data_IF_373956949418
#
_entry.id   IF_373956949418
#
_cell.length_a   1.000
_cell.length_b   1.000
_cell.length_c   1.000
_cell.angle_alpha   90.00
_cell.angle_beta   90.00
_cell.angle_gamma   90.00
#
_symmetry.space_group_name_H-M   'P 1'
#
loop_
_entity.id
_entity.type
_entity.pdbx_description
1 polymer ?
#
# COMPACT_ATOMS: atom_id res chain seq x y z
N UNK A 1 27.97 18.98 13.19
CA UNK A 1 27.08 19.19 12.47
C UNK A 1 28.17 19.18 10.42
N UNK A 2 28.17 20.42 10.69
CA UNK A 2 28.74 20.21 9.00
C UNK A 2 29.76 19.52 8.93
N UNK A 3 30.52 18.96 9.49
CA UNK A 3 31.99 17.58 9.65
C UNK A 3 30.92 16.57 9.31
N UNK A 4 29.99 16.35 9.78
CA UNK A 4 29.14 14.99 9.79
C UNK A 4 28.07 14.72 8.16
N UNK A 5 27.77 15.71 7.97
CA UNK A 5 26.96 16.02 6.79
C UNK A 5 27.74 15.12 5.75
N UNK A 6 27.14 14.36 4.86
CA UNK A 6 27.19 12.92 3.29
C UNK A 6 27.18 13.34 2.50
N UNK A 7 25.81 13.87 2.32
CA UNK A 7 25.07 14.43 0.93
C UNK A 7 24.15 15.57 1.14
N UNK A 8 23.57 15.93 0.34
CA UNK A 8 22.44 16.38 0.17
C UNK A 8 20.96 15.93 -0.51
N UNK A 9 20.09 15.82 -0.40
CA UNK A 9 19.18 14.90 -0.85
C UNK A 9 17.66 15.63 -0.65
N UNK A 10 16.89 15.64 -1.55
CA UNK A 10 15.76 16.91 -1.42
C UNK A 10 15.47 17.89 -0.80
N UNK A 11 14.77 18.38 0.05
CA UNK A 11 15.11 19.91 1.29
C UNK A 11 15.76 19.67 1.46
N UNK A 12 16.68 18.56 2.00
CA UNK A 12 17.55 18.32 3.40
C UNK A 12 18.58 17.79 3.64
N UNK A 13 19.31 17.25 4.64
CA UNK A 13 20.88 16.64 4.97
C UNK A 13 21.23 15.67 5.36
N UNK A 14 21.84 14.87 4.86
CA UNK A 14 21.96 13.88 5.58
C UNK A 14 22.95 13.73 6.28
N UNK A 15 23.04 13.27 7.81
CA UNK A 15 24.37 13.62 8.87
C UNK A 15 24.72 11.69 8.75
N UNK A 16 26.43 11.37 8.73
CA UNK A 16 26.16 10.44 9.76
C UNK A 16 27.18 10.96 10.98
N UNK A 17 27.28 10.01 12.02
CA UNK A 17 27.81 9.60 13.31
C UNK A 17 28.03 8.55 13.29
N UNK A 18 29.29 7.70 13.68
CA UNK A 18 29.44 6.49 14.28
C UNK A 18 28.35 5.25 13.63
N UNK A 19 28.41 5.53 11.87
CA UNK A 19 27.76 4.56 10.94
C UNK A 19 26.20 4.70 11.24
N UNK A 20 25.70 5.55 11.84
CA UNK A 20 24.35 5.81 12.27
C UNK A 20 23.86 7.31 11.05
N UNK A 21 23.34 6.89 10.36
CA UNK A 21 22.72 8.01 9.78
C UNK A 21 21.69 9.18 10.12
N UNK A 22 21.51 10.43 9.95
CA UNK A 22 20.06 10.85 10.32
C UNK A 22 19.71 12.22 9.19
N UNK A 23 18.53 12.45 8.99
CA UNK A 23 17.95 13.44 8.43
C UNK A 23 17.54 14.68 8.80
N UNK A 24 17.90 15.53 8.84
CA UNK A 24 17.52 16.97 9.12
C UNK A 24 17.25 17.61 7.72
N UNK A 25 15.74 18.08 7.54
CA UNK A 25 15.09 19.37 6.40
C UNK A 25 16.02 20.46 6.73
N UNK A 26 16.84 21.33 5.24
CA UNK A 26 17.29 22.03 5.56
C UNK A 26 16.42 23.58 6.09
N UNK A 27 15.31 23.64 6.59
CA UNK A 27 14.33 24.58 6.93
C UNK A 27 14.56 24.15 8.09
N UNK A 28 15.24 23.65 9.35
CA UNK A 28 15.56 23.29 10.08
C UNK A 28 16.51 23.95 10.62
N UNK A 29 17.59 24.30 9.57
CA UNK A 29 18.69 24.68 9.92
C UNK A 29 19.15 26.24 9.62
N UNK A 30 19.95 26.87 10.63
CA UNK A 30 20.60 28.38 10.16
C UNK A 30 20.91 28.47 8.60
N UNK A 31 20.88 29.83 8.29
CA UNK A 31 20.88 30.16 6.83
C UNK A 31 22.87 29.91 6.59
N UNK A 32 23.41 29.99 7.51
CA UNK A 32 24.63 30.04 7.60
C UNK A 32 25.36 28.26 7.66
N UNK A 33 25.06 27.38 8.73
CA UNK A 33 25.07 26.41 8.70
C UNK A 33 24.96 25.52 7.13
N UNK A 34 23.64 25.64 6.78
CA UNK A 34 23.32 25.49 5.68
C UNK A 34 24.61 25.91 4.15
N UNK A 35 24.64 27.14 4.54
CA UNK A 35 25.86 27.23 3.47
C UNK A 35 27.06 26.42 3.69
N UNK A 36 27.23 26.46 5.11
CA UNK A 36 28.79 25.54 5.09
C UNK A 36 28.59 24.52 4.74
N UNK A 37 27.74 23.35 4.57
CA UNK A 37 27.32 22.16 4.42
C UNK A 37 27.41 22.15 2.53
N UNK A 38 26.78 23.04 2.10
CA UNK A 38 26.90 22.84 1.09
C UNK A 38 28.23 23.62 0.46
N UNK A 39 29.15 24.30 0.90
CA UNK A 39 30.42 24.30 0.75
C UNK A 39 31.17 23.29 0.65
N UNK A 40 31.15 22.77 1.77
CA UNK A 40 31.70 21.42 2.25
C UNK A 40 31.27 20.19 0.96
N UNK A 41 29.98 20.10 0.88
CA UNK A 41 29.71 19.23 -0.24
C UNK A 41 30.01 19.77 -1.25
N UNK A 42 30.54 20.90 -1.77
CA UNK A 42 30.65 21.22 -3.63
C UNK A 42 31.98 20.80 -3.44
N UNK A 43 32.97 20.75 -2.27
CA UNK A 43 34.41 20.32 -2.28
C UNK A 43 34.70 18.45 -2.19
N UNK A 44 33.79 17.90 -2.43
CA UNK A 44 33.48 16.64 -2.19
C UNK A 44 33.96 16.23 -3.48
N UNK A 45 34.63 15.49 -3.19
CA UNK A 45 35.38 14.97 -4.89
C UNK A 45 34.37 13.66 -5.39
N UNK A 46 33.93 14.34 -6.78
CA UNK A 46 33.21 13.08 -7.35
C UNK A 46 33.59 11.37 -7.62
N UNK A 47 33.61 10.19 -7.09
CA UNK A 47 34.75 8.92 -7.65
C UNK A 47 33.21 8.61 -8.97
N UNK A 48 34.51 8.24 -9.47
CA UNK A 48 33.87 7.25 -10.99
C UNK A 48 33.62 5.98 -10.15
N UNK A 49 32.55 5.19 -10.21
CA UNK A 49 32.13 4.02 -10.29
C UNK A 49 31.60 3.54 -11.05
N UNK A 50 31.65 1.96 -11.64
CA UNK A 50 30.89 1.06 -12.79
C UNK A 50 30.07 0.36 -11.95
N UNK A 51 29.00 0.06 -12.24
CA UNK A 51 27.68 -1.17 -11.61
C UNK A 51 27.93 -2.27 -11.84
N UNK A 52 28.54 -2.90 -11.01
CA UNK A 52 28.02 -4.75 -11.39
C UNK A 52 27.38 -4.89 -12.44
N UNK A 53 28.16 -5.98 -13.25
CA UNK A 53 26.80 -6.63 -14.66
C UNK A 53 26.15 -7.54 -13.74
N UNK A 54 24.76 -7.36 -14.21
CA UNK A 54 23.63 -8.09 -14.26
C UNK A 54 23.94 -9.34 -14.20
N UNK A 55 23.11 -10.24 -13.37
CA UNK A 55 23.23 -11.95 -13.50
C UNK A 55 22.05 -12.12 -14.54
N UNK A 56 22.44 -13.15 -15.51
CA UNK A 56 21.49 -13.31 -16.94
C UNK A 56 21.06 -14.94 -17.04
N UNK A 57 21.76 -15.48 -16.03
CA UNK A 57 21.60 -17.16 -16.12
C UNK A 57 20.64 -17.13 -14.89
N UNK A 58 19.31 -16.93 -14.75
CA UNK A 58 18.50 -16.75 -13.74
C UNK A 58 17.86 -17.71 -13.66
N UNK A 59 17.53 -18.41 -12.60
CA UNK A 59 15.96 -19.54 -12.81
C UNK A 59 15.05 -18.84 -13.26
N UNK A 60 13.72 -19.46 -13.65
CA UNK A 60 12.61 -18.74 -14.08
C UNK A 60 11.63 -18.02 -13.47
N UNK A 61 11.97 -19.41 -12.75
CA UNK A 61 10.92 -18.60 -11.13
C UNK A 61 11.23 -17.25 -10.54
N UNK A 62 12.71 -16.78 -10.53
CA UNK A 62 12.92 -15.99 -9.56
C UNK A 62 13.52 -14.86 -10.68
N UNK A 63 13.30 -15.11 -11.91
CA UNK A 63 13.96 -14.12 -12.64
C UNK A 63 13.42 -12.66 -12.52
N UNK A 64 12.36 -12.49 -12.07
CA UNK A 64 11.36 -11.11 -12.26
C UNK A 64 11.76 -10.61 -10.41
N UNK A 65 12.06 -11.13 -9.71
CA UNK A 65 12.64 -10.93 -8.06
C UNK A 65 14.25 -10.27 -8.56
N UNK A 66 15.21 -11.02 -9.14
CA UNK A 66 15.99 -10.30 -9.44
C UNK A 66 16.14 -9.09 -10.04
N UNK A 67 15.50 -9.50 -11.30
CA UNK A 67 15.67 -8.41 -12.30
C UNK A 67 15.63 -7.24 -11.28
N UNK A 68 14.20 -7.19 -10.47
CA UNK A 68 13.65 -5.57 -10.27
C UNK A 68 14.52 -5.17 -9.11
N UNK A 69 15.02 -6.22 -8.10
CA UNK A 69 16.34 -5.75 -7.21
C UNK A 69 17.26 -5.50 -7.91
N UNK A 70 18.12 -5.46 -8.75
CA UNK A 70 19.10 -5.41 -9.74
C UNK A 70 18.87 -3.95 -10.49
N UNK A 71 17.35 -3.68 -10.74
CA UNK A 71 17.10 -2.28 -10.76
C UNK A 71 17.05 -1.58 -9.98
N UNK A 72 16.66 -1.76 -8.73
CA UNK A 72 16.21 -1.03 -7.71
C UNK A 72 17.87 -0.70 -6.83
N UNK A 73 18.76 -1.52 -6.86
CA UNK A 73 20.47 -1.22 -6.83
C UNK A 73 20.76 -0.27 -7.71
N UNK A 74 20.42 -0.18 -9.37
CA UNK A 74 21.00 0.50 -10.43
C UNK A 74 20.94 1.96 -10.58
N UNK A 75 19.05 2.36 -10.24
CA UNK A 75 19.09 3.29 -9.24
C UNK A 75 19.98 4.11 -8.09
N UNK A 76 20.19 3.61 -7.40
CA UNK A 76 20.92 3.76 -6.23
C UNK A 76 22.03 3.90 -6.12
N UNK A 77 22.66 3.56 -7.33
CA UNK A 77 24.24 3.45 -8.37
C UNK A 77 24.06 4.96 -8.92
N UNK A 78 23.13 5.47 -9.63
CA UNK A 78 22.76 6.52 -10.01
C UNK A 78 22.41 7.90 -9.17
N UNK A 79 21.75 7.71 -8.23
CA UNK A 79 21.55 8.63 -6.70
C UNK A 79 23.02 8.54 -6.24
N UNK A 80 23.86 7.98 -5.87
CA UNK A 80 24.95 7.65 -5.70
C UNK A 80 26.08 8.56 -6.27
N UNK A 81 26.16 8.74 -7.77
CA UNK A 81 26.71 9.22 -8.48
C UNK A 81 26.53 10.70 -8.49
N UNK A 82 25.24 11.40 -8.60
CA UNK A 82 24.36 12.35 -8.83
C UNK A 82 24.66 13.06 -7.27
N UNK A 83 24.97 12.27 -6.10
CA UNK A 83 24.94 13.08 -4.89
C UNK A 83 26.49 12.91 -4.26
N UNK A 84 27.33 12.66 -5.20
CA UNK A 84 28.96 12.46 -4.74
C UNK A 84 28.88 11.22 -3.43
N UNK A 85 28.86 9.99 -4.18
CA UNK A 85 28.75 9.22 -2.77
C UNK A 85 30.06 8.72 -2.26
N UNK A 86 30.04 8.53 -1.46
CA UNK A 86 31.31 8.11 -0.52
C UNK A 86 32.04 6.60 -1.05
N UNK A 87 33.40 6.60 -1.20
CA UNK A 87 33.83 4.87 -1.07
C UNK A 87 32.97 3.90 -0.66
N UNK A 88 32.70 3.98 0.79
CA UNK A 88 32.00 3.17 1.14
C UNK A 88 30.37 2.95 1.59
N UNK A 89 30.16 3.97 0.89
CA UNK A 89 28.39 3.81 -0.36
C UNK A 89 28.66 2.65 -1.46
N UNK A 90 29.53 2.70 -1.95
CA UNK A 90 30.19 1.82 -3.56
C UNK A 90 30.31 0.82 -2.95
N UNK A 91 30.98 0.01 -1.92
CA UNK A 91 31.78 -0.87 -1.20
C UNK A 91 30.60 -1.98 -0.59
N UNK A 92 29.71 -1.00 -0.03
CA UNK A 92 28.13 -1.59 0.52
C UNK A 92 27.40 -2.01 -0.91
N UNK A 93 27.52 -1.12 -1.76
CA UNK A 93 26.62 -1.31 -3.05
C UNK A 93 26.83 -2.82 -3.74
N UNK A 94 28.17 -2.70 -4.24
CA UNK A 94 28.62 -3.74 -4.48
C UNK A 94 28.48 -5.07 -4.06
N UNK A 95 28.68 -4.85 -2.02
CA UNK A 95 28.32 -6.44 -1.63
C UNK A 95 26.75 -6.72 -1.71
N UNK A 96 26.35 -6.03 -2.03
CA UNK A 96 24.36 -6.15 -2.27
C UNK A 96 24.56 -6.89 -3.09
N UNK A 97 25.17 -6.13 -4.60
CA UNK A 97 25.16 -6.90 -6.00
C UNK A 97 25.67 -8.55 -6.07
N UNK A 98 26.81 -8.29 -5.10
CA UNK A 98 27.28 -9.66 -4.98
C UNK A 98 26.45 -10.38 -4.73
N UNK A 99 25.39 -10.41 -3.41
CA UNK A 99 25.08 -11.31 -2.59
C UNK A 99 23.67 -11.62 -3.74
N UNK A 100 22.91 -10.57 -4.39
CA UNK A 100 22.19 -9.93 -5.13
C UNK A 100 22.28 -11.84 -6.42
N UNK A 101 23.70 -12.00 -7.14
CA UNK A 101 24.04 -13.24 -7.75
C UNK A 101 24.22 -14.36 -7.36
N UNK A 102 24.21 -14.67 -6.04
CA UNK A 102 23.71 -16.05 -4.80
C UNK A 102 22.06 -16.72 -5.41
N UNK A 103 21.98 -17.34 -6.03
CA UNK A 103 20.26 -17.29 -6.23
C UNK A 103 20.18 -18.47 -4.66
N UNK A 104 21.00 -18.88 -3.89
CA UNK A 104 20.69 -19.22 -2.86
C UNK A 104 20.75 -18.74 -1.56
N UNK A 105 20.87 -16.72 -1.96
CA UNK A 105 20.59 -16.10 -0.56
C UNK A 105 19.17 -15.76 0.02
N UNK A 106 18.70 -16.12 0.90
CA UNK A 106 17.74 -15.73 1.94
C UNK A 106 17.50 -14.35 1.00
N UNK A 107 16.38 -14.21 0.08
CA UNK A 107 15.53 -13.26 -0.66
C UNK A 107 14.65 -12.12 0.20
N UNK A 108 14.41 -12.45 1.36
CA UNK A 108 13.57 -11.71 2.53
C UNK A 108 15.16 -10.68 3.01
N UNK A 109 16.15 -11.29 3.73
CA UNK A 109 16.95 -10.69 4.35
C UNK A 109 17.65 -9.91 3.26
N UNK A 110 17.72 -10.44 1.94
CA UNK A 110 18.36 -9.13 1.19
C UNK A 110 17.61 -8.16 0.84
N UNK A 111 16.13 -8.33 0.17
CA UNK A 111 15.47 -7.09 0.47
C UNK A 111 15.56 -6.10 1.79
N UNK A 112 15.59 -6.66 2.48
CA UNK A 112 15.72 -5.84 3.73
C UNK A 112 16.93 -4.94 3.95
N UNK A 113 18.34 -5.82 3.38
CA UNK A 113 19.55 -5.32 3.61
C UNK A 113 19.16 -3.84 2.65
N UNK A 114 18.70 -4.24 1.57
CA UNK A 114 18.27 -2.90 -0.07
C UNK A 114 17.82 -2.23 0.71
N UNK A 115 16.15 -2.21 1.50
CA UNK A 115 15.23 -1.24 2.01
C UNK A 115 16.67 -0.58 2.52
N UNK A 116 16.94 -1.00 3.85
CA UNK A 116 17.55 -0.36 4.65
C UNK A 116 19.33 0.53 4.14
N UNK A 117 19.65 0.22 2.59
CA UNK A 117 20.56 1.09 2.18
C UNK A 117 19.93 1.99 1.44
N UNK A 118 19.26 1.52 0.39
CA UNK A 118 18.33 2.94 -0.01
C UNK A 118 18.01 4.35 0.60
N UNK A 119 16.92 3.72 2.16
CA UNK A 119 16.80 4.73 2.93
C UNK A 119 17.79 5.85 3.04
N UNK A 120 19.11 6.11 3.50
CA UNK A 120 19.78 7.78 3.46
C UNK A 120 20.30 7.82 2.38
N UNK A 121 20.27 7.48 1.18
CA UNK A 121 20.17 7.50 -0.46
C UNK A 121 19.46 8.44 -1.04
N UNK A 122 17.99 7.76 -0.97
CA UNK A 122 16.85 7.82 -2.08
C UNK A 122 15.59 8.26 -0.85
N UNK A 123 15.68 7.73 0.00
CA UNK A 123 14.22 8.60 0.96
C UNK A 123 15.00 8.76 2.24
N UNK A 124 15.79 9.58 2.84
CA UNK A 124 15.97 10.46 4.09
C UNK A 124 15.18 10.36 5.25
N UNK A 125 14.13 11.02 4.74
CA UNK A 125 12.92 11.17 5.54
C UNK A 125 12.37 9.84 6.11
N UNK A 126 12.69 8.97 6.17
CA UNK A 126 12.55 7.68 6.64
C UNK A 126 13.22 7.08 7.76
N UNK A 127 14.55 8.13 7.66
CA UNK A 127 15.58 7.64 8.59
C UNK A 127 14.87 8.08 10.04
N UNK A 128 15.18 7.12 11.14
CA UNK A 128 14.56 7.27 12.32
C UNK A 128 12.77 7.02 12.42
N UNK A 129 12.21 7.10 11.45
CA UNK A 129 10.77 6.48 11.58
C UNK A 129 10.60 4.95 11.78
N UNK A 130 9.61 4.78 13.00
CA UNK A 130 9.17 3.12 12.46
C UNK A 130 8.38 2.70 11.60
N UNK A 131 8.21 1.20 11.24
CA UNK A 131 8.02 0.78 9.75
C UNK A 131 6.35 1.81 9.18
N UNK A 132 5.84 1.37 10.24
CA UNK A 132 4.62 1.94 10.65
C UNK A 132 3.92 3.23 10.11
N UNK A 133 4.82 4.76 9.98
CA UNK A 133 5.44 5.55 9.65
C UNK A 133 6.13 5.58 8.25
N UNK A 134 6.30 4.60 7.03
CA UNK A 134 6.87 5.12 6.00
C UNK A 134 5.92 4.43 5.21
N UNK A 135 5.64 4.71 4.17
CA UNK A 135 5.00 4.55 2.77
C UNK A 135 6.45 4.15 1.71
N UNK A 136 6.28 2.88 1.77
CA UNK A 136 7.41 2.60 0.50
C UNK A 136 6.64 2.47 -0.82
N UNK A 137 7.59 2.95 -1.96
CA UNK A 137 7.39 2.93 -3.28
C UNK A 137 7.16 1.69 -3.57
N UNK A 138 6.25 1.94 -5.37
CA UNK A 138 5.63 0.69 -5.96
C UNK A 138 6.66 -0.54 -6.33
N UNK A 139 7.88 -0.09 -6.38
CA UNK A 139 9.64 -0.79 -6.47
C UNK A 139 9.51 -1.53 -5.04
N UNK A 140 9.77 -0.81 -4.14
CA UNK A 140 9.86 -1.18 -3.40
C UNK A 140 8.92 -2.45 -2.79
N UNK A 141 7.66 -2.39 -2.97
CA UNK A 141 6.65 -3.09 -2.90
C UNK A 141 6.54 -4.28 -3.60
N UNK A 142 7.04 -4.07 -4.36
CA UNK A 142 7.20 -5.40 -5.75
C UNK A 142 8.33 -6.09 -5.72
N UNK A 143 9.38 -5.41 -5.29
CA UNK A 143 10.73 -5.97 -4.77
C UNK A 143 10.11 -7.32 -3.66
N UNK A 144 9.93 -6.93 -2.72
CA UNK A 144 9.28 -7.19 -1.43
C UNK A 144 7.97 -8.36 -1.37
N UNK A 145 7.42 -7.51 -2.15
CA UNK A 145 6.64 -9.50 -2.62
C UNK A 145 6.63 -10.31 -2.80
N UNK A 146 7.93 -10.11 -4.29
CA UNK A 146 8.63 -11.22 -5.15
C UNK A 146 9.37 -11.59 -3.88
N UNK A 147 9.90 -11.45 -2.83
CA UNK A 147 10.97 -12.26 -1.44
C UNK A 147 9.50 -12.64 -0.92
N UNK A 148 8.88 -12.62 -1.22
CA UNK A 148 7.51 -13.75 -0.47
C UNK A 148 6.90 -12.91 1.41
N UNK A 149 7.44 -11.37 0.98
CA UNK A 149 7.19 -10.87 2.16
C UNK A 149 5.46 -10.32 1.53
N UNK A 150 4.65 -10.25 3.26
CA UNK A 150 3.29 -9.73 3.28
C UNK A 150 3.89 -8.05 2.68
N UNK A 151 2.63 -7.85 1.76
CA UNK A 151 3.04 -6.12 1.53
C UNK A 151 1.13 -5.59 0.73
N UNK A 152 1.39 -4.53 1.27
CA UNK A 152 -0.99 -3.63 0.78
C UNK A 152 0.22 -2.52 -0.12
N UNK A 153 -1.26 -2.31 -1.52
CA UNK A 153 -0.85 -1.57 -2.15
C UNK A 153 -0.81 -0.09 -1.53
N UNK A 154 -1.01 0.23 -0.47
CA UNK A 154 -1.19 1.42 0.31
C UNK A 154 0.50 1.82 0.48
N UNK A 155 1.66 0.99 0.30
CA UNK A 155 2.86 1.21 0.71
C UNK A 155 3.48 0.27 2.09
N UNK A 156 2.36 -0.53 2.28
CA UNK A 156 3.29 -0.73 3.91
C UNK A 156 3.74 -2.30 3.47
N UNK A 157 4.94 -2.09 4.32
CA UNK A 157 5.69 -3.97 4.00
C UNK A 157 5.58 -4.71 5.18
N UNK A 158 5.09 -5.65 5.94
CA UNK A 158 5.06 -6.13 7.26
C UNK A 158 6.30 -6.25 7.52
N UNK A 159 6.45 -5.57 9.43
CA UNK A 159 7.20 -5.79 10.14
C UNK A 159 6.58 -6.59 11.60
N UNK A 160 6.71 -8.13 11.92
CA UNK A 160 5.85 -8.37 13.12
C UNK A 160 6.10 -7.28 14.71
N UNK A 161 7.37 -6.29 14.40
CA UNK A 161 7.45 -5.24 15.81
C UNK A 161 6.36 -4.36 15.52
N UNK A 162 5.49 -4.37 14.37
CA UNK A 162 4.81 -3.29 14.06
C UNK A 162 2.83 -3.93 14.92
N UNK A 163 2.89 -5.30 15.10
CA UNK A 163 1.89 -6.31 15.37
C UNK A 163 1.58 -4.87 16.80
N UNK A 164 0.04 -4.71 17.25
CA UNK A 164 -0.14 -3.90 17.84
C UNK A 164 -1.53 -4.77 18.89
N UNK A 165 -2.11 -5.88 18.18
CA UNK A 165 -2.92 -6.87 18.64
C UNK A 165 -2.91 -7.94 17.82
N UNK A 166 -3.11 -9.49 18.79
CA UNK A 166 -3.31 -10.74 18.19
C UNK A 166 -5.37 -10.57 18.47
N UNK A 167 -5.66 -10.78 16.96
CA UNK A 167 -7.00 -11.14 16.73
C UNK A 167 -7.64 -12.46 17.17
N UNK A 168 -6.87 -13.57 16.93
CA UNK A 168 -7.02 -14.67 16.76
C UNK A 168 -6.35 -15.41 15.28
N UNK A 169 -7.50 -15.13 14.69
CA UNK A 169 -6.71 -15.08 12.98
C UNK A 169 -6.08 -14.68 12.38
N UNK A 170 -6.01 -12.69 12.96
CA UNK A 170 -5.28 -12.03 12.51
C UNK A 170 -4.88 -10.90 13.23
N UNK A 171 -3.58 -10.61 12.71
CA UNK A 171 -3.14 -9.48 13.20
C UNK A 171 -3.25 -8.10 12.97
N UNK A 172 -3.46 -7.05 13.88
CA UNK A 172 -3.44 -5.95 13.75
C UNK A 172 -2.34 -4.76 13.87
N UNK A 173 -1.99 -4.28 12.52
CA UNK A 173 -0.96 -3.40 12.45
C UNK A 173 -1.26 -2.37 11.65
N UNK A 174 -0.69 -0.84 12.84
CA UNK A 174 -0.46 0.34 12.29
C UNK A 174 0.10 0.68 11.04
N UNK A 175 -0.67 1.52 10.25
CA UNK A 175 0.23 2.11 9.31
C UNK A 175 -0.21 3.74 8.78
N UNK A 176 1.06 4.66 8.66
CA UNK A 176 0.51 5.92 8.67
C UNK A 176 -0.37 6.58 9.57
N UNK A 177 -1.69 6.45 9.36
CA UNK A 177 -3.34 7.34 10.21
C UNK A 177 -4.02 6.22 10.47
N UNK A 178 -4.10 4.48 9.59
CA UNK A 178 -5.00 4.22 9.66
C UNK A 178 -4.37 2.32 10.70
N UNK A 179 -4.98 1.26 10.47
CA UNK A 179 -5.00 -0.03 11.15
C UNK A 179 -5.02 -1.38 10.30
N UNK A 180 -4.39 -2.13 9.79
CA UNK A 180 -4.42 -3.23 8.95
C UNK A 180 -4.76 -3.78 9.91
N UNK A 181 -6.23 -5.04 8.78
CA UNK A 181 -6.28 -6.41 9.70
C UNK A 181 -5.73 -6.80 8.72
N UNK A 182 -4.39 -7.82 9.13
CA UNK A 182 -3.86 -9.02 8.11
C UNK A 182 -4.26 -10.05 9.13
N UNK A 183 -4.68 -11.08 7.63
CA UNK A 183 -5.21 -12.74 8.07
C UNK A 183 -3.83 -13.11 8.07
N UNK A 184 -3.82 -13.74 9.07
CA UNK A 184 -2.48 -14.66 9.62
C UNK A 184 -2.22 -16.06 8.31
N UNK A 185 -3.02 -16.69 7.25
CA UNK A 185 -2.92 -17.07 6.56
C UNK A 185 -2.53 -16.04 5.29
N UNK A 186 -2.21 -15.41 5.29
CA UNK A 186 -2.05 -14.17 4.23
C UNK A 186 -0.23 -14.18 4.24
N UNK A 187 0.16 -14.55 5.50
CA UNK A 187 1.54 -14.36 6.17
C UNK A 187 2.63 -15.42 5.11
N UNK A 188 3.30 -15.61 4.90
CA UNK A 188 4.35 -16.53 4.63
C UNK A 188 4.66 -17.26 6.09
N UNK A 189 5.29 -18.67 6.36
CA UNK A 189 5.29 -19.44 7.10
C UNK A 189 6.17 -18.63 8.44
N UNK A 190 7.69 -18.41 7.39
CA UNK A 190 8.49 -17.40 8.51
C UNK A 190 8.00 -15.92 8.77
N UNK A 191 7.04 -15.31 8.13
CA UNK A 191 6.55 -14.40 8.42
C UNK A 191 5.52 -14.27 9.72
N UNK A 192 4.70 -15.39 9.37
CA UNK A 192 3.83 -16.21 10.78
C UNK A 192 4.45 -16.45 11.92
N UNK A 193 5.81 -17.10 11.81
CA UNK A 193 6.48 -17.42 13.21
C UNK A 193 6.86 -16.33 13.68
N UNK A 194 7.47 -15.67 13.08
CA UNK A 194 8.30 -14.28 14.13
C UNK A 194 7.06 -13.33 14.45
N UNK A 195 5.76 -13.16 14.01
CA UNK A 195 5.03 -12.45 14.34
C UNK A 195 4.44 -13.50 15.72
N UNK A 196 4.19 -14.53 15.74
CA UNK A 196 3.87 -15.21 16.76
C UNK A 196 4.62 -15.05 18.10
N UNK A 197 6.01 -15.37 17.72
CA UNK A 197 7.20 -15.19 18.61
C UNK A 197 7.50 -13.57 19.16
N UNK A 198 6.90 -12.59 18.47
CA UNK A 198 6.91 -11.20 18.85
C UNK A 198 5.54 -10.62 19.53
N UNK A 199 4.48 -11.69 19.31
CA UNK A 199 3.13 -10.94 19.84
C UNK A 199 3.27 -11.98 21.32
N UNK A 200 3.97 -13.35 21.33
CA UNK A 200 4.09 -13.57 22.69
C UNK A 200 5.21 -12.96 23.91
N UNK A 201 6.08 -12.42 23.08
CA UNK A 201 6.93 -11.82 23.56
C UNK A 201 6.43 -10.30 24.22
N UNK A 202 5.35 -9.84 23.85
CA UNK A 202 4.88 -9.07 23.95
C UNK A 202 4.11 -8.99 25.28
N UNK A 203 3.15 -10.56 24.94
CA UNK A 203 2.07 -10.67 25.99
C UNK A 203 0.91 -10.27 25.33
N UNK A 204 1.02 -10.59 24.08
CA UNK A 204 -0.51 -9.94 22.97
C UNK A 204 -1.15 -11.14 22.83
N UNK A 205 -2.30 -11.28 23.73
CA UNK A 205 -3.24 -13.00 23.76
C UNK A 205 -4.27 -12.59 22.88
N UNK A 206 -4.91 -13.80 21.91
CA UNK A 206 -5.98 -13.47 21.22
C UNK A 206 -7.30 -12.93 22.20
N UNK A 207 -8.37 -12.86 22.06
CA UNK A 207 -9.49 -12.65 22.43
C UNK A 207 -9.81 -14.00 22.58
N UNK A 208 -10.52 -13.94 24.07
CA UNK A 208 -10.69 -15.47 24.49
C UNK A 208 -12.15 -16.20 23.72
N UNK A 209 -12.01 -17.08 22.98
CA UNK A 209 -12.76 -17.73 21.95
C UNK A 209 -13.96 -18.24 23.14
N UNK A 210 -14.26 -18.34 24.42
CA UNK A 210 -15.23 -18.50 25.26
C UNK A 210 -16.37 -17.43 25.23
N UNK A 211 -16.29 -16.81 24.71
CA UNK A 211 -17.19 -15.69 24.74
C UNK A 211 -17.80 -15.13 23.08
N UNK A 212 -17.20 -16.55 21.85
CA UNK A 212 -18.02 -16.19 20.97
C UNK A 212 -19.52 -16.56 21.06
N UNK A 213 -19.93 -17.22 21.50
CA UNK A 213 -21.35 -18.28 21.58
C UNK A 213 -21.72 -17.90 23.04
N UNK A 214 -21.69 -16.99 23.64
CA UNK A 214 -22.28 -15.73 24.94
C UNK A 214 -22.30 -14.54 24.76
N UNK A 215 -23.46 -14.29 24.40
CA UNK A 215 -24.50 -12.73 24.18
C UNK A 215 -24.47 -12.40 25.28
N UNK A 216 -23.76 -12.53 26.39
CA UNK A 216 -23.84 -11.99 27.99
C UNK A 216 -22.73 -11.53 28.24
N UNK A 217 -21.74 -10.87 27.56
CA UNK A 217 -20.82 -9.49 28.19
C UNK A 217 -21.36 -8.29 27.77
N UNK A 218 -22.29 -7.74 28.33
CA UNK A 218 -22.97 -6.70 28.18
C UNK A 218 -21.96 -5.73 26.77
N UNK A 219 -21.86 -5.93 25.95
CA UNK A 219 -21.49 -5.17 25.12
C UNK A 219 -21.68 -3.45 25.23
N UNK A 220 -20.87 -2.66 25.42
CA UNK A 220 -20.72 -0.91 25.98
C UNK A 220 -20.42 0.03 24.95
N UNK A 221 -20.76 1.24 25.02
CA UNK A 221 -20.96 2.17 24.18
C UNK A 221 -20.87 1.61 22.67
N UNK A 222 -20.81 2.04 21.54
CA UNK A 222 -20.84 2.25 20.11
C UNK A 222 -21.18 0.43 19.63
N UNK A 223 -20.34 -0.31 20.18
CA UNK A 223 -20.11 -1.80 19.82
C UNK A 223 -22.27 -1.92 20.81
N UNK A 224 -22.54 -2.05 21.70
CA UNK A 224 -23.65 -1.97 22.12
C UNK A 224 -25.09 -1.45 21.17
N UNK A 225 -24.63 -0.22 20.72
CA UNK A 225 -25.29 1.12 19.71
C UNK A 225 -25.17 -0.21 18.33
N UNK A 226 -24.31 -0.21 17.75
CA UNK A 226 -24.35 -1.53 16.45
C UNK A 226 -25.05 -3.07 16.56
N UNK A 227 -25.28 -3.19 17.83
CA UNK A 227 -25.67 -4.73 17.88
C UNK A 227 -27.51 -4.26 18.34
N UNK A 228 -27.67 -3.27 19.32
CA UNK A 228 -28.90 -3.16 18.94
C UNK A 228 -29.93 -2.54 18.28
N UNK A 229 -29.25 -1.42 17.46
CA UNK A 229 -29.78 -0.82 16.34
C UNK A 229 -30.30 -1.89 15.24
N UNK A 230 -31.26 -1.39 14.64
CA UNK A 230 -32.22 -2.26 13.43
C UNK A 230 -31.20 -1.53 12.03
N UNK A 231 -30.86 -2.35 11.50
CA UNK A 231 -30.51 -2.37 9.87
C UNK A 231 -31.31 -1.16 8.71
N UNK A 232 -30.73 0.17 8.87
CA UNK A 232 -31.26 1.32 8.11
C UNK A 232 -30.66 2.05 7.24
N UNK A 233 -30.96 2.17 5.87
CA UNK A 233 -29.67 3.23 5.17
C UNK A 233 -30.50 5.09 5.46
N UNK A 234 -29.77 5.53 7.08
CA UNK A 234 -30.31 6.80 7.54
C UNK A 234 -29.20 7.73 7.04
N UNK A 235 -27.53 7.61 6.71
CA UNK A 235 -27.13 8.05 6.55
C UNK A 235 -26.90 8.13 5.28
N UNK A 236 -26.92 9.34 4.28
CA UNK A 236 -26.46 9.52 2.96
C UNK A 236 -24.94 8.59 2.53
N UNK A 237 -25.07 8.31 1.33
CA UNK A 237 -23.44 7.90 0.80
C UNK A 237 -22.34 8.81 0.52
N UNK A 238 -22.90 9.86 0.19
CA UNK A 238 -22.06 11.00 -0.12
C UNK A 238 -21.67 11.92 1.51
N UNK A 239 -22.49 11.32 2.12
CA UNK A 239 -22.51 11.76 3.94
C UNK A 239 -21.01 11.01 4.83
N UNK A 240 -21.19 9.40 4.62
CA UNK A 240 -20.19 8.08 5.19
C UNK A 240 -19.08 8.53 5.28
N UNK A 241 -18.56 8.74 6.29
CA UNK A 241 -17.50 8.67 7.17
C UNK A 241 -16.32 7.17 6.95
N UNK A 242 -15.27 7.63 6.45
CA UNK A 242 -13.77 6.86 6.79
C UNK A 242 -14.65 5.15 5.75
N UNK A 243 -14.89 5.48 5.22
CA UNK A 243 -15.43 4.61 4.23
C UNK A 243 -16.26 3.20 4.60
N UNK A 244 -16.98 3.91 5.69
CA UNK A 244 -17.77 3.09 6.28
C UNK A 244 -18.40 2.05 6.35
N UNK A 245 -19.52 2.56 4.57
CA UNK A 245 -20.36 1.83 3.75
C UNK A 245 -19.66 0.60 3.09
N UNK A 246 -18.21 0.66 2.90
CA UNK A 246 -17.35 -0.73 2.49
C UNK A 246 -17.39 -2.23 3.53
N UNK A 247 -18.05 -1.39 4.88
CA UNK A 247 -18.07 -2.98 5.93
C UNK A 247 -18.25 -4.18 5.72
N UNK A 248 -17.29 -5.30 5.28
CA UNK A 248 -17.77 -6.69 5.06
C UNK A 248 -18.33 -7.12 6.30
N UNK A 249 -17.52 -6.83 7.78
CA UNK A 249 -17.61 -8.07 8.72
C UNK A 249 -17.26 -7.05 9.80
N UNK A 250 -17.96 -7.53 10.74
CA UNK A 250 -17.74 -6.83 12.17
C UNK A 250 -16.89 -8.32 13.09
N UNK A 251 -16.18 -7.97 13.38
CA UNK A 251 -15.27 -9.46 14.25
C UNK A 251 -14.36 -8.50 15.19
N UNK A 252 -14.39 -9.17 16.77
CA UNK A 252 -13.77 -8.88 17.94
C UNK A 252 -14.14 -6.61 18.23
N UNK A 253 -15.10 -6.68 17.88
CA UNK A 253 -15.33 -4.91 18.17
C UNK A 253 -14.82 -4.61 17.43
N UNK A 254 -14.95 -4.68 16.01
CA UNK A 254 -14.06 -4.17 14.98
C UNK A 254 -14.56 -4.36 13.49
N UNK A 255 -14.71 -3.04 12.93
CA UNK A 255 -15.17 -2.97 11.69
C UNK A 255 -14.26 -3.48 10.46
N UNK A 256 -14.64 -4.08 9.88
CA UNK A 256 -13.75 -4.56 8.37
C UNK A 256 -13.62 -4.16 7.36
N UNK A 257 -12.84 -3.58 6.63
CA UNK A 257 -13.11 -2.33 5.25
C UNK A 257 -11.98 -3.37 4.51
N UNK A 258 -12.46 -3.46 3.32
CA UNK A 258 -11.19 -4.55 2.39
C UNK A 258 -10.59 -3.31 1.58
N UNK A 259 -9.82 -3.08 1.18
CA UNK A 259 -9.42 -2.12 0.14
C UNK A 259 -8.54 -3.01 -0.67
N UNK A 260 -8.75 -3.09 -1.68
CA UNK A 260 -8.07 -3.52 -2.86
C UNK A 260 -7.03 -5.19 -2.46
N UNK A 261 -5.98 -5.39 -2.02
CA UNK A 261 -5.05 -6.45 -1.07
C UNK A 261 -4.81 -6.64 0.05
N UNK A 262 -5.86 -5.49 1.10
CA UNK A 262 -5.75 -5.22 2.74
C UNK A 262 -6.83 -4.91 2.90
N UNK A 263 -6.82 -5.66 4.43
CA UNK A 263 -8.29 -4.42 5.00
C UNK A 263 -7.35 -3.77 6.03
N UNK A 264 -8.62 -2.27 6.36
CA UNK A 264 -8.70 -1.36 7.31
C UNK A 264 -9.39 -1.98 8.50
N UNK A 265 -9.19 -1.46 9.66
CA UNK A 265 -9.94 -1.98 10.78
C UNK A 265 -10.32 -0.57 11.28
N UNK A 266 -11.71 -0.28 12.12
CA UNK A 266 -12.05 0.71 13.02
C UNK A 266 -12.76 -0.14 14.00
N UNK A 267 -12.41 0.00 15.32
CA UNK A 267 -12.72 -0.62 16.29
C UNK A 267 -14.08 0.47 17.04
N UNK A 268 -14.96 -0.20 17.55
CA UNK A 268 -16.13 0.33 18.40
C UNK A 268 -15.81 1.14 19.44
N UNK A 269 -14.58 0.26 20.12
CA UNK A 269 -13.74 1.62 21.29
C UNK A 269 -13.56 3.22 20.55
N UNK A 270 -12.97 3.24 19.30
CA UNK A 270 -12.93 4.53 19.21
C UNK A 270 -13.84 5.84 18.55
N UNK A 271 -14.96 4.84 18.56
CA UNK A 271 -15.62 5.62 18.63
C UNK A 271 -16.25 6.50 19.84
N UNK A 272 -16.09 5.28 20.83
CA UNK A 272 -16.38 6.07 22.58
C UNK A 272 -15.44 6.49 23.18
N UNK A 273 -14.28 6.67 22.43
CA UNK A 273 -13.47 7.48 22.60
C UNK A 273 -13.21 9.08 22.28
N UNK A 274 -14.10 8.99 21.49
CA UNK A 274 -14.52 10.18 20.36
C UNK A 274 -13.06 10.53 19.05
N UNK A 275 -12.59 9.46 18.96
CA UNK A 275 -11.60 9.56 17.71
C UNK A 275 -12.27 9.55 16.54
N UNK A 276 -13.51 8.90 16.59
CA UNK A 276 -14.19 8.73 15.00
C UNK A 276 -15.76 8.69 15.23
N UNK A 277 -16.54 10.06 14.44
CA UNK A 277 -17.47 10.66 15.25
C UNK A 277 -18.87 10.45 13.48
N UNK A 278 -19.93 10.42 14.18
CA UNK A 278 -21.31 10.82 13.46
C UNK A 278 -20.79 12.19 12.57
N UNK A 279 -21.13 11.74 11.15
CA UNK A 279 -20.93 13.22 10.43
C UNK A 279 -21.79 14.04 10.95
N UNK A 280 -21.81 15.29 10.76
CA UNK A 280 -22.65 16.11 11.05
C UNK A 280 -24.58 16.23 10.34
N UNK A 281 -24.95 16.31 11.93
CA UNK A 281 -26.26 16.12 11.37
C UNK A 281 -27.20 14.71 11.84
N UNK A 282 -25.97 13.86 11.77
CA UNK A 282 -26.62 12.73 11.94
C UNK A 282 -25.75 11.67 13.51
N UNK A 283 -26.83 11.32 14.18
CA UNK A 283 -26.36 10.44 15.43
C UNK A 283 -25.16 9.46 15.25
N UNK A 284 -24.54 8.42 15.94
CA UNK A 284 -24.23 7.26 16.33
C UNK A 284 -24.49 6.21 15.59
N UNK A 285 -26.22 5.81 16.29
CA UNK A 285 -27.09 5.36 15.80
C UNK A 285 -27.47 5.23 14.91
N UNK A 286 -27.43 6.30 13.94
CA UNK A 286 -27.73 6.29 12.67
C UNK A 286 -26.83 6.13 11.45
N UNK A 287 -25.76 6.40 11.67
CA UNK A 287 -24.46 6.10 11.53
C UNK A 287 -24.17 4.35 11.32
N UNK A 288 -24.15 3.64 12.59
CA UNK A 288 -24.23 2.47 12.68
C UNK A 288 -25.51 1.63 11.73
N UNK A 289 -26.14 2.16 12.44
CA UNK A 289 -27.70 1.51 11.45
C UNK A 289 -27.32 1.49 9.83
N UNK A 290 -26.64 2.52 9.55
CA UNK A 290 -26.27 2.36 7.88
C UNK A 290 -24.99 1.38 7.59
N UNK A 291 -24.33 1.23 8.49
CA UNK A 291 -22.94 0.39 8.14
C UNK A 291 -23.88 -1.15 8.53
N UNK A 292 -24.69 -1.76 9.38
CA UNK A 292 -25.32 -2.69 9.37
C UNK A 292 -25.90 -3.09 8.55
N UNK A 293 -26.81 -2.03 7.37
CA UNK A 293 -27.23 -2.20 6.65
C UNK A 293 -26.37 -2.55 5.67
N UNK A 294 -25.77 -2.04 5.19
CA UNK A 294 -24.86 -2.84 4.17
C UNK A 294 -23.46 -4.03 4.74
N UNK A 295 -23.31 -4.47 5.90
CA UNK A 295 -23.15 -5.74 6.29
C UNK A 295 -24.21 -6.69 5.99
N UNK A 296 -25.38 -6.62 6.59
CA UNK A 296 -26.49 -7.74 6.70
C UNK A 296 -26.72 -7.73 4.97
N UNK A 297 -26.92 -6.78 4.18
CA UNK A 297 -26.95 -6.78 2.50
C UNK A 297 -25.68 -6.60 1.30
N UNK A 298 -25.02 -7.55 1.85
CA UNK A 298 -23.41 -7.19 1.03
C UNK A 298 -23.78 -7.30 -0.64
N UNK A 299 -24.71 -7.28 -1.50
CA UNK A 299 -25.57 -7.80 -2.71
C UNK A 299 -25.82 -5.65 -2.81
N UNK A 300 -26.20 -5.10 -1.65
CA UNK A 300 -26.49 -3.82 -2.11
C UNK A 300 -25.47 -2.70 -1.49
N UNK A 301 -24.09 -3.14 -1.22
CA UNK A 301 -23.61 -2.55 -0.49
C UNK A 301 -22.51 -1.63 -1.67
N UNK A 302 -22.36 -0.51 -1.84
CA UNK A 302 -22.18 0.37 -2.46
C UNK A 302 -20.81 -0.02 -3.86
N UNK A 303 -21.02 0.21 -5.24
CA UNK A 303 -19.80 0.00 -6.32
C UNK A 303 -18.74 1.03 -5.70
N UNK A 304 -17.77 1.03 -5.72
CA UNK A 304 -16.23 1.34 -5.29
C UNK A 304 -15.17 1.36 -6.90
N UNK A 305 -14.95 2.23 -7.39
CA UNK A 305 -14.43 2.49 -8.62
C UNK A 305 -12.91 2.11 -7.78
N UNK A 306 -12.62 2.38 -6.74
CA UNK A 306 -11.24 2.28 -5.86
C UNK A 306 -11.38 1.53 -5.18
N UNK A 307 -11.67 -0.02 -5.51
CA UNK A 307 -11.59 -1.25 -4.80
C UNK A 307 -11.62 -1.26 -3.46
N UNK A 308 -12.49 -0.84 -2.90
CA UNK A 308 -13.58 -0.57 -1.38
C UNK A 308 -14.27 -2.16 -1.87
N UNK A 309 -14.97 -2.37 -0.42
CA UNK A 309 -15.97 -3.35 -0.26
C UNK A 309 -15.99 -4.30 -1.41
N UNK A 310 -16.73 -5.18 -2.52
CA UNK A 310 -17.09 -6.02 -3.34
C UNK A 310 -16.33 -5.62 -3.82
N UNK A 311 -15.58 -4.14 -4.53
CA UNK A 311 -14.47 -4.04 -5.50
C UNK A 311 -13.00 -4.84 -5.04
N UNK A 312 -12.48 -5.11 -4.01
CA UNK A 312 -11.42 -5.43 -3.14
C UNK A 312 -11.23 -7.11 -4.35
N UNK A 313 -10.11 -7.08 -3.82
CA UNK A 313 -9.45 -8.52 -4.26
C UNK A 313 -9.75 -9.65 -3.50
N UNK A 314 -9.89 -9.16 -2.26
CA UNK A 314 -10.37 -10.22 -0.92
C UNK A 314 -11.42 -10.74 -1.57
N UNK A 315 -12.52 -10.21 -1.38
CA UNK A 315 -14.14 -10.58 -1.43
C UNK A 315 -14.41 -11.15 -3.15
N UNK A 316 -13.42 -10.52 -4.35
CA UNK A 316 -13.44 -11.17 -5.25
C UNK A 316 -13.32 -12.65 -5.76
N UNK A 317 -11.94 -12.68 -5.12
CA UNK A 317 -11.68 -13.90 -5.00
C UNK A 317 -12.59 -15.09 -4.36
N UNK A 318 -13.16 -14.21 -2.76
CA UNK A 318 -13.84 -15.27 -2.30
C UNK A 318 -15.09 -15.83 -3.27
N UNK A 319 -15.77 -14.82 -4.47
CA UNK A 319 -16.89 -15.41 -4.92
C UNK A 319 -16.65 -16.27 -5.95
N UNK A 320 -15.16 -15.94 -6.83
CA UNK A 320 -14.84 -16.77 -7.78
C UNK A 320 -14.78 -18.43 -7.23
N UNK A 321 -14.00 -18.52 -6.12
CA UNK A 321 -13.75 -19.58 -4.96
C UNK A 321 -15.11 -20.30 -4.57
N UNK A 322 -15.78 -19.43 -4.21
CA UNK A 322 -17.85 -19.75 -4.42
C UNK A 322 -18.19 -20.52 -5.28
N UNK A 323 -18.19 -19.53 -6.15
CA UNK A 323 -18.61 -20.17 -7.98
C UNK A 323 -17.81 -21.20 -8.57
N UNK A 324 -17.11 -21.66 -8.30
CA UNK A 324 -16.11 -22.24 -8.65
C UNK A 324 -15.90 -23.73 -7.76
N UNK A 325 -16.74 -24.08 -6.82
CA UNK A 325 -16.93 -25.51 -5.99
C UNK A 325 -17.89 -26.51 -6.80
N UNK A 326 -17.58 -27.56 -7.24
CA UNK A 326 -18.43 -28.48 -7.33
C UNK A 326 -19.52 -29.01 -6.68
N UNK A 327 -20.90 -28.89 -6.87
CA UNK A 327 -22.12 -29.43 -6.48
C UNK A 327 -22.36 -30.99 -6.47
N UNK A 328 -21.38 -31.19 -5.30
CA UNK A 328 -21.24 -33.03 -5.16
C UNK A 328 -22.67 -32.91 -4.27
N UNK A 329 -23.97 -33.01 -4.99
CA UNK A 329 -24.92 -33.66 -4.99
C UNK A 329 -25.34 -35.17 -6.26
N UNK A 330 -24.17 -36.21 -6.03
CA UNK A 330 -24.70 -37.44 -6.48
C UNK A 330 -23.96 -38.00 -5.78
N UNK A 331 -24.85 -39.27 -5.08
CA UNK A 331 -24.65 -40.28 -4.65
C UNK A 331 -23.92 -41.06 -5.63
N UNK A 332 -23.21 -42.37 -5.00
CA UNK A 332 -23.47 -43.91 -5.32
C UNK A 332 -21.86 -44.18 -4.70
N UNK A 333 -22.12 -45.19 -3.88
CA UNK A 333 -21.61 -46.46 -2.86
C UNK A 333 -19.96 -46.67 -3.46
N UNK A 334 -19.32 -47.55 -2.43
CA UNK A 334 -18.45 -47.82 -1.96
C UNK A 334 -18.01 -49.06 -3.05
N UNK A 335 -16.73 -49.25 -3.32
CA UNK A 335 -16.08 -50.43 -3.49
C UNK A 335 -14.79 -49.75 -3.21
N UNK A 336 -13.77 -50.47 -2.80
CA UNK A 336 -12.36 -50.38 -2.21
C UNK A 336 -11.59 -50.43 -3.51
N UNK A 337 -10.21 -49.92 -2.66
CA UNK A 337 -8.95 -50.14 -3.54
C UNK A 337 -8.93 -51.93 -3.96
N UNK A 338 -6.90 -51.97 -4.62
CA UNK A 338 -5.97 -52.00 -4.97
C UNK A 338 -5.53 -51.04 -6.15
N UNK A 339 -4.04 -51.16 -5.79
CA UNK A 339 -2.71 -51.29 -6.58
C UNK A 339 -2.51 -50.35 -7.74
N UNK A 340 -0.72 -49.86 -7.53
CA UNK A 340 0.08 -49.44 -8.51
C UNK A 340 0.21 -50.91 -9.12
N UNK A 341 0.90 -50.13 -10.00
CA UNK A 341 2.00 -50.27 -10.81
C UNK A 341 2.67 -49.36 -11.82
N UNK A 342 4.01 -49.18 -11.74
CA UNK A 342 4.67 -48.05 -12.32
C UNK A 342 4.98 -48.86 -13.96
N UNK A 343 5.12 -47.90 -15.25
CA UNK A 343 5.64 -47.89 -16.12
C UNK A 343 6.30 -46.84 -16.87
N UNK A 344 7.43 -46.82 -17.22
CA UNK A 344 8.06 -45.33 -17.55
C UNK A 344 7.65 -45.75 -19.31
N UNK A 345 7.25 -44.78 -20.30
CA UNK A 345 7.80 -44.41 -21.13
C UNK A 345 8.25 -42.77 -21.51
N UNK A 346 8.91 -43.00 -22.13
CA UNK A 346 9.94 -41.39 -22.61
C UNK A 346 9.31 -40.77 -23.58
N UNK A 347 9.80 -39.47 -23.47
CA UNK A 347 9.81 -38.34 -24.30
C UNK A 347 8.69 -37.84 -25.60
N UNK A 348 9.54 -36.47 -25.31
CA UNK A 348 9.05 -35.33 -25.92
C UNK A 348 8.11 -34.71 -25.76
N UNK A 349 8.06 -33.19 -25.07
CA UNK A 349 7.99 -31.55 -26.38
C UNK A 349 8.57 -30.50 -25.25
N UNK A 350 9.54 -30.46 -26.29
CA UNK A 350 9.99 -29.22 -26.15
C UNK A 350 9.36 -27.65 -26.08
N UNK A 351 9.34 -26.51 -25.35
CA UNK A 351 8.95 -25.67 -24.90
C UNK A 351 8.29 -24.63 -26.18
N UNK A 352 7.36 -23.86 -25.54
CA UNK A 352 7.74 -22.40 -26.05
C UNK A 352 6.77 -21.48 -24.96
N UNK A 353 7.32 -20.68 -24.62
CA UNK A 353 6.69 -19.28 -24.33
C UNK A 353 6.60 -18.83 -25.56
N UNK A 354 5.62 -16.91 -25.44
CA UNK A 354 5.68 -16.19 -25.93
C UNK A 354 5.25 -15.07 -25.13
N UNK A 355 6.58 -14.51 -24.96
CA UNK A 355 6.27 -13.11 -24.54
C UNK A 355 5.64 -12.10 -25.62
N UNK A 356 5.43 -10.84 -25.39
CA UNK A 356 5.14 -9.92 -26.25
C UNK A 356 6.64 -9.41 -26.69
N UNK A 357 6.33 -8.96 -27.49
CA UNK A 357 6.43 -7.76 -27.94
C UNK A 357 6.98 -7.00 -29.93
N UNK A 358 5.78 -6.85 -30.23
CA UNK A 358 5.99 -5.71 -31.08
C UNK A 358 5.15 -5.18 -32.60
N UNK A 359 4.25 -4.03 -32.18
CA UNK A 359 4.40 -2.66 -32.99
C UNK A 359 3.93 -3.55 -34.89
N UNK A 360 3.13 -3.01 -35.22
CA UNK A 360 2.78 -2.34 -36.63
C UNK A 360 3.39 -1.46 -37.64
N UNK A 361 2.45 -2.48 -38.71
CA UNK A 361 2.10 -2.33 -39.90
C UNK A 361 3.62 -2.04 -41.07
N UNK A 362 2.90 -2.28 -42.30
CA UNK A 362 1.68 -2.10 -43.21
C UNK A 362 1.90 -3.11 -44.06
N UNK A 363 0.77 -3.77 -44.60
CA UNK A 363 0.49 -4.21 -46.58
C UNK A 363 -0.72 -5.20 -46.53
N UNK A 364 -2.15 -4.09 -47.01
CA UNK A 364 -2.30 -3.81 -48.04
C UNK A 364 -3.37 -4.74 -49.35
N UNK A 365 -4.26 -4.69 -49.25
CA UNK A 365 -5.56 -5.30 -50.53
C UNK A 365 -5.75 -7.03 -50.47
N UNK A 366 -7.36 -7.59 -50.92
CA UNK A 366 -8.22 -7.19 -51.00
C UNK A 366 -9.28 -8.25 -51.06
N UNK A 367 -10.45 -7.66 -50.93
CA UNK A 367 -11.84 -8.02 -50.86
C UNK A 367 -12.17 -9.23 -50.56
N UNK A 368 -13.59 -9.35 -49.82
CA UNK A 368 -15.11 -9.10 -50.42
C UNK A 368 -15.54 -8.65 -49.29
N UNK A 369 -16.16 -7.61 -50.08
CA UNK A 369 -17.53 -6.76 -49.43
C UNK A 369 -18.64 -7.78 -49.21
N UNK A 370 -19.75 -7.25 -48.10
CA UNK A 370 -20.59 -6.39 -47.75
C UNK A 370 -21.53 -6.60 -46.59
N UNK A 371 -21.72 -5.98 -45.52
CA UNK A 371 -22.98 -4.91 -45.44
C UNK A 371 -23.00 -4.26 -44.20
N UNK A 372 -23.04 -2.95 -44.59
CA UNK A 372 -22.85 -1.67 -43.51
C UNK A 372 -23.91 -1.79 -42.73
N UNK A 373 -23.41 -1.39 -41.34
CA UNK A 373 -24.70 -0.73 -40.16
C UNK A 373 -23.81 0.26 -39.84
N UNK A 374 -23.56 1.57 -40.56
CA UNK A 374 -23.12 2.70 -40.15
C UNK A 374 -24.43 3.24 -38.54
N UNK A 375 -23.22 3.08 -37.39
CA UNK A 375 -23.62 3.63 -36.54
C UNK A 375 -22.22 4.51 -36.08
N UNK A 376 -22.37 5.96 -36.60
CA UNK A 376 -21.32 7.04 -36.39
C UNK A 376 -21.47 7.68 -34.97
N UNK A 377 -21.33 6.89 -34.12
CA UNK A 377 -21.30 8.23 -32.79
C UNK A 377 -19.51 8.32 -32.60
N UNK A 378 -19.53 9.69 -32.97
CA UNK A 378 -18.43 10.34 -32.80
C UNK A 378 -18.55 10.99 -31.20
N UNK A 379 -17.95 10.23 -30.62
CA UNK A 379 -17.69 10.34 -29.13
C UNK A 379 -16.83 11.74 -29.23
N UNK A 380 -17.18 12.74 -29.51
CA UNK A 380 -16.03 14.00 -28.64
C UNK A 380 -15.40 14.00 -27.60
N UNK A 381 -14.02 13.63 -27.37
CA UNK A 381 -13.28 13.42 -26.28
C UNK A 381 -13.05 14.87 -25.98
N UNK A 382 -13.99 14.87 -24.70
CA UNK A 382 -14.07 16.09 -23.77
C UNK A 382 -12.79 16.21 -23.65
N UNK A 383 -12.05 17.42 -23.77
CA UNK A 383 -11.01 18.33 -23.32
C UNK A 383 -10.53 18.15 -21.95
N UNK A 384 -9.08 17.37 -22.02
CA UNK A 384 -8.57 16.96 -20.54
C UNK A 384 -7.99 18.32 -20.19
N UNK A 385 -8.08 18.51 -18.59
CA UNK A 385 -7.44 19.20 -17.79
C UNK A 385 -5.81 19.13 -17.83
N UNK A 386 -4.72 19.68 -18.29
CA UNK A 386 -3.33 19.35 -18.26
C UNK A 386 -2.64 19.24 -17.19
N UNK A 387 -1.99 18.41 -16.97
CA UNK A 387 -1.53 17.68 -15.83
C UNK A 387 -0.62 18.95 -15.03
N UNK A 388 0.40 19.50 -15.93
CA UNK A 388 0.47 20.74 -15.36
C UNK A 388 0.37 21.30 -14.15
N UNK A 389 -1.54 21.99 -14.76
CA UNK A 389 -1.99 22.58 -14.01
C UNK A 389 -2.82 21.80 -12.73
N UNK A 390 -3.08 20.60 -12.58
CA UNK A 390 -3.41 19.69 -11.67
C UNK A 390 -2.35 19.76 -10.46
N UNK A 391 -1.33 19.51 -11.13
CA UNK A 391 0.04 19.76 -10.10
C UNK A 391 0.26 20.72 -9.58
N UNK A 392 0.28 22.33 -9.61
CA UNK A 392 -0.19 23.39 -9.16
C UNK A 392 -1.16 23.17 -8.18
N UNK A 393 -2.30 22.82 -8.21
CA UNK A 393 -3.55 22.64 -7.70
C UNK A 393 -2.98 21.88 -6.37
N UNK A 394 -2.66 20.69 -6.93
CA UNK A 394 -1.76 19.78 -5.47
C UNK A 394 -0.83 20.65 -4.81
N UNK A 395 0.04 21.31 -5.39
CA UNK A 395 0.47 21.84 -4.45
C UNK A 395 0.59 22.88 -3.54
N UNK A 396 -0.78 23.88 -4.45
CA UNK A 396 -1.22 24.77 -3.61
C UNK A 396 -2.14 23.69 -2.20
N UNK A 397 -2.30 22.57 -2.36
CA UNK A 397 -3.56 21.83 -1.28
C UNK A 397 -2.36 21.99 -0.50
N UNK A 398 -1.74 21.11 -0.60
CA UNK A 398 0.01 21.07 0.12
C UNK A 398 0.31 22.24 1.05
N UNK A 399 0.30 23.15 0.43
CA UNK A 399 0.57 24.39 1.84
C UNK A 399 -0.23 24.60 2.27
N UNK A 400 -1.50 24.88 1.98
CA UNK A 400 -2.67 25.02 2.69
C UNK A 400 -3.41 23.91 3.65
N UNK A 401 -2.37 22.78 3.54
CA UNK A 401 -2.75 21.38 4.50
C UNK A 401 -1.76 21.97 5.93
N UNK A 402 -0.49 22.45 5.49
CA UNK A 402 0.75 22.81 6.69
C UNK A 402 -0.28 23.63 7.84
N UNK A 403 -1.06 24.40 7.19
CA UNK A 403 -1.69 25.58 8.10
C UNK A 403 -3.21 25.24 8.41
N UNK A 404 -3.19 24.22 8.76
CA UNK A 404 -4.65 23.74 9.15
C UNK A 404 -4.47 23.22 10.68
N UNK A 405 -4.95 23.83 11.33
CA UNK A 405 -4.54 23.53 12.84
C UNK A 405 -5.41 22.17 13.51
N UNK A 406 -6.24 21.99 12.58
CA UNK A 406 -7.59 20.80 13.14
C UNK A 406 -6.70 19.52 12.53
N UNK A 407 -6.26 18.69 13.34
CA UNK A 407 -5.48 17.48 13.36
C UNK A 407 -6.53 16.22 12.48
N UNK A 408 -7.64 16.24 12.83
CA UNK A 408 -8.93 15.43 11.98
C UNK A 408 -8.62 15.91 10.48
N UNK A 409 -9.25 17.09 10.21
CA UNK A 409 -9.27 17.60 8.69
C UNK A 409 -7.83 17.85 8.33
N UNK A 410 -6.75 17.84 9.12
CA UNK A 410 -5.55 17.69 8.43
C UNK A 410 -5.18 16.35 7.99
N UNK A 411 -5.84 15.44 8.66
CA UNK A 411 -5.26 13.67 8.33
C UNK A 411 -5.98 13.50 6.90
N UNK A 412 -7.67 13.71 7.01
CA UNK A 412 -8.43 12.87 6.26
C UNK A 412 -7.75 14.03 4.86
N UNK A 413 -8.01 15.30 4.71
CA UNK A 413 -7.38 16.44 3.69
C UNK A 413 -5.53 15.36 3.25
N UNK A 414 -4.79 15.04 4.17
CA UNK A 414 -3.70 14.41 3.67
C UNK A 414 -4.00 12.56 2.78
N UNK A 415 -4.51 12.33 3.51
CA UNK A 415 -4.89 10.98 2.75
C UNK A 415 -5.65 11.17 1.05
N UNK A 416 -6.87 11.82 1.13
CA UNK A 416 -7.33 12.26 0.27
C UNK A 416 -6.19 12.70 -1.12
N UNK A 417 -5.04 13.83 -0.91
CA UNK A 417 -4.61 13.95 -1.47
C UNK A 417 -3.58 13.61 -1.88
N UNK A 418 -2.91 12.25 -1.04
CA UNK A 418 -2.13 11.24 -1.51
C UNK A 418 -3.10 10.36 -2.11
N UNK A 419 -3.82 10.45 -2.00
CA UNK A 419 -4.94 9.17 -3.39
C UNK A 419 -5.29 10.20 -4.88
N UNK A 420 -5.03 11.50 -4.83
CA UNK A 420 -5.19 12.48 -5.93
C UNK A 420 -4.25 12.02 -6.80
N UNK A 421 -2.92 12.47 -5.85
CA UNK A 421 -1.46 12.09 -6.74
C UNK A 421 -0.95 10.97 -7.31
N UNK A 422 -1.49 9.76 -6.60
CA UNK A 422 -1.37 8.13 -6.86
C UNK A 422 -2.38 8.10 -8.59
N UNK A 423 -3.22 8.58 -8.30
CA UNK A 423 -4.49 8.43 -9.43
C UNK A 423 -3.99 10.01 -10.83
N UNK A 424 -3.25 10.83 -10.61
CA UNK A 424 -2.93 11.46 -11.51
C UNK A 424 -1.60 10.77 -12.26
N UNK A 425 -0.44 10.15 -11.46
CA UNK A 425 0.44 9.03 -11.68
C UNK A 425 0.41 7.79 -12.55
N UNK A 426 -0.61 7.36 -11.91
CA UNK A 426 -0.97 5.98 -12.54
C UNK A 426 -2.22 6.16 -13.59
N UNK A 427 -2.91 7.56 -13.66
CA UNK A 427 -3.94 8.14 -14.58
C UNK A 427 -5.25 7.08 -14.21
N UNK A 428 -5.13 6.62 -13.02
CA UNK A 428 -7.02 5.50 -12.70
C UNK A 428 -7.68 6.32 -12.85
N UNK A 429 -7.72 7.88 -13.05
CA UNK A 429 -8.59 8.64 -12.72
C UNK A 429 -8.68 9.50 -14.30
N UNK A 430 -9.43 10.16 -14.82
CA UNK A 430 -9.23 11.08 -15.87
C UNK A 430 -9.13 12.87 -15.01
N UNK A 431 -8.28 13.50 -15.56
CA UNK A 431 -7.97 14.74 -15.67
C UNK A 431 -8.95 15.92 -14.93
N UNK A 432 -10.13 15.70 -15.47
CA UNK A 432 -11.17 16.45 -15.12
C UNK A 432 -11.52 16.20 -13.44
N UNK A 433 -11.91 14.84 -13.34
CA UNK A 433 -12.54 14.51 -12.32
C UNK A 433 -11.15 14.86 -11.23
N UNK A 434 -9.53 14.48 -11.45
CA UNK A 434 -8.97 14.57 -10.53
C UNK A 434 -8.56 16.41 -10.26
N UNK A 435 -8.78 16.89 -10.96
CA UNK A 435 -8.46 18.30 -11.11
C UNK A 435 -10.03 18.80 -10.12
N UNK A 436 -11.37 18.03 -10.66
CA UNK A 436 -12.54 18.92 -9.81
C UNK A 436 -12.60 18.33 -7.67
N UNK A 437 -11.77 17.24 -8.21
CA UNK A 437 -11.65 16.60 -6.61
C UNK A 437 -10.73 17.24 -5.13
N UNK A 438 -9.47 17.77 -6.67
CA UNK A 438 -8.54 18.86 -5.78
C UNK A 438 -9.34 20.16 -5.55
N UNK A 439 -9.69 20.77 -6.42
CA UNK A 439 -10.51 22.08 -6.20
C UNK A 439 -11.27 21.74 -4.73
N UNK A 440 -11.76 20.69 -4.70
CA UNK A 440 -13.09 20.33 -3.63
C UNK A 440 -12.40 20.74 -2.30
N UNK A 441 -10.91 19.74 -2.16
CA UNK A 441 -10.08 19.85 -0.85
C UNK A 441 -9.62 20.86 -1.15
N UNK A 442 -9.08 21.77 -1.81
CA UNK A 442 -9.20 22.93 -1.59
C UNK A 442 -9.80 24.11 -0.99
N UNK A 443 -11.22 23.99 -1.64
CA UNK A 443 -11.91 24.24 -0.68
C UNK A 443 -12.25 24.30 0.97
N UNK A 444 -12.09 23.16 0.82
CA UNK A 444 -12.29 22.61 2.14
C UNK A 444 -11.17 22.68 3.14
N UNK A 445 -9.78 23.07 2.56
CA UNK A 445 -9.02 23.23 3.23
C UNK A 445 -8.13 24.81 3.67
N UNK A 446 -9.03 26.15 2.82
CA UNK A 446 -9.48 27.19 3.06
C UNK A 446 -10.14 28.04 3.98
N UNK A 447 -11.42 26.60 4.27
CA UNK A 447 -12.30 26.81 5.00
C UNK A 447 -11.96 26.57 6.29
N UNK A 448 -11.33 25.64 6.39
CA UNK A 448 -10.45 25.17 7.85
C UNK A 448 -9.49 26.17 7.90
N UNK A 449 -9.05 26.78 7.69
CA UNK A 449 -7.54 27.89 8.10
C UNK A 449 -8.21 28.82 9.52
N UNK A 450 -7.32 28.79 10.32
CA UNK A 450 -7.54 29.37 11.53
C UNK A 450 -8.21 31.55 11.10
N UNK A 451 -9.01 31.33 11.87
CA UNK A 451 -9.46 33.21 11.64
C UNK A 451 -8.30 33.96 11.45
N UNK A 452 -8.09 35.02 11.13
CA UNK A 452 -6.90 35.89 10.73
C UNK A 452 -6.80 36.36 12.43
N UNK A 453 -6.22 36.34 12.95
CA UNK A 453 -6.27 37.19 14.15
C UNK A 453 -6.18 38.88 13.95
N UNK A 454 -7.28 39.49 14.51
CA UNK A 454 -7.50 40.69 14.50
C UNK A 454 -6.71 41.68 15.35
#
# INVERSE_FOLDING_TARGET
MVKEAVRKVGDGYVFEKNGVSRYIPAKNLSAETAAGIDSKLAKQESLSHKLGTKKTDLPSSDREFYNKAYDLLARIHQDLLDNKGRQVDFEALDNLLERLKDVSSDKVKLVEDILAFLAPIRHPERLGKPNAQITYTDDEIQVAKLAGKYTTEDGYIFDPRDITSDEGDAYVTPHMTHSHWIKKDSLSEAERAAAQAYAKEKGLTPPSTDHQDSGNTEAKGAEAIYNRVKAAKKVPLDRMPYNLQYTVEVKNGSLIIPHYDHYHNIKFEWFDEGLYEAPKGYTLEDLLATVKYYVEHPNERPHSDNGFGNASDHVRKNKADQDSKPDEDKGHDEVSEPTHPESDEKENHAGLNPSADNLYKPSTDTEETEEEAEDTTDETEIPQVENSVINAKIAEAEALLEKVTDSSIRQNAMETLTGLKSSLLLGTKDNNTISAEVDSLLALLKKSQPAPIQ
#
